data_IF_563425667144
#
_entry.id   IF_563425667144
#
_cell.length_a   1.000
_cell.length_b   1.000
_cell.length_c   1.000
_cell.angle_alpha   90.00
_cell.angle_beta   90.00
_cell.angle_gamma   90.00
#
_symmetry.space_group_name_H-M   'P 1'
#
loop_
_entity.id
_entity.type
_entity.pdbx_description
1 polymer ?
#
# COMPACT_ATOMS: atom_id res chain seq x y z
N UNK A 1 17.68 0.64 12.19
CA UNK A 1 17.36 -0.63 10.69
C UNK A 1 16.39 -0.84 10.14
N UNK A 2 16.53 -0.49 9.03
CA UNK A 2 15.12 -1.00 8.18
C UNK A 2 14.84 -2.47 8.01
N UNK A 3 13.71 -2.46 8.12
CA UNK A 3 13.06 -4.06 8.18
C UNK A 3 12.88 -4.40 6.50
N UNK A 4 12.71 -3.72 5.89
CA UNK A 4 12.45 -3.89 4.13
C UNK A 4 12.77 -2.48 3.39
N UNK A 5 14.01 -3.26 2.50
CA UNK A 5 14.40 -2.16 1.50
C UNK A 5 14.25 -2.69 0.11
N UNK A 6 14.21 -1.75 -0.55
CA UNK A 6 13.39 -1.87 -1.57
C UNK A 6 14.33 -1.06 -2.99
N UNK A 7 15.58 -1.52 -3.67
CA UNK A 7 16.06 -0.82 -4.09
C UNK A 7 16.19 -1.14 -6.14
N UNK A 8 15.78 -0.42 -7.06
CA UNK A 8 15.54 -0.48 -8.32
C UNK A 8 14.85 -1.24 -9.07
N UNK A 9 13.61 -1.27 -8.08
CA UNK A 9 12.53 -2.57 -8.03
C UNK A 9 11.61 -2.33 -9.65
N UNK A 10 11.81 -3.24 -10.32
CA UNK A 10 11.17 -3.02 -11.92
C UNK A 10 10.48 -4.24 -12.44
N UNK A 11 9.15 -3.57 -12.81
CA UNK A 11 7.86 -4.77 -13.26
C UNK A 11 7.58 -4.51 -14.12
N UNK A 12 7.70 -5.71 -15.36
CA UNK A 12 7.54 -5.28 -16.61
C UNK A 12 6.44 -7.19 -17.01
N UNK A 13 5.15 -6.55 -17.38
CA UNK A 13 4.28 -7.48 -17.39
C UNK A 13 3.81 -7.93 -18.95
N UNK A 14 3.88 -9.23 -18.98
CA UNK A 14 3.72 -9.91 -20.97
C UNK A 14 2.32 -8.91 -21.16
N UNK A 15 2.07 -8.59 -22.03
CA UNK A 15 1.24 -8.19 -23.14
C UNK A 15 0.78 -8.68 -24.29
N UNK A 16 -0.50 -9.13 -24.84
CA UNK A 16 -0.30 -9.26 -26.75
C UNK A 16 0.39 -8.44 -27.39
N UNK A 17 0.43 -7.41 -26.84
CA UNK A 17 1.50 -6.33 -27.98
C UNK A 17 2.84 -6.02 -27.44
N UNK A 18 3.48 -6.72 -26.84
CA UNK A 18 4.88 -7.21 -25.66
C UNK A 18 5.02 -6.72 -24.31
N UNK A 19 5.83 -6.58 -23.71
CA UNK A 19 6.12 -6.31 -22.74
C UNK A 19 6.21 -5.05 -22.43
N UNK A 20 5.22 -4.52 -20.82
CA UNK A 20 4.85 -3.56 -20.72
C UNK A 20 5.60 -2.77 -19.22
N UNK A 21 6.19 -1.77 -18.84
CA UNK A 21 6.54 -2.02 -17.53
C UNK A 21 5.61 -1.01 -16.80
N UNK A 22 5.73 -1.56 -15.53
CA UNK A 22 4.07 -0.67 -14.80
C UNK A 22 5.12 -0.45 -13.45
N UNK A 23 6.73 -0.49 -13.02
CA UNK A 23 6.87 -0.28 -12.24
C UNK A 23 8.29 0.01 -12.89
N UNK A 24 9.41 1.24 -12.60
CA UNK A 24 10.37 1.49 -12.87
C UNK A 24 11.28 1.87 -12.43
N UNK A 25 12.05 0.98 -11.65
CA UNK A 25 13.45 1.55 -11.03
C UNK A 25 12.79 2.54 -9.74
N UNK A 26 12.15 1.05 -8.86
CA UNK A 26 11.40 2.83 -7.70
C UNK A 26 12.11 1.52 -6.24
N UNK A 27 12.52 2.71 -5.10
CA UNK A 27 13.50 2.87 -3.89
C UNK A 27 12.53 3.02 -3.14
N UNK A 28 12.02 2.44 -2.04
CA UNK A 28 11.97 2.99 -0.48
C UNK A 28 12.70 1.89 0.42
N UNK A 29 12.65 2.13 1.53
CA UNK A 29 12.92 1.49 2.63
C UNK A 29 11.57 1.21 3.55
N UNK A 30 11.57 0.63 4.69
CA UNK A 30 10.19 0.61 5.57
C UNK A 30 10.91 0.29 7.16
N UNK A 31 10.65 1.01 8.17
CA UNK A 31 11.70 0.59 9.27
C UNK A 31 10.32 -0.34 10.23
N UNK A 32 10.52 -0.82 11.27
CA UNK A 32 10.13 -1.48 12.34
C UNK A 32 8.94 -0.73 13.04
N UNK A 33 8.05 -0.60 12.70
CA UNK A 33 6.75 -0.08 14.01
C UNK A 33 6.54 1.52 13.00
N UNK A 34 6.79 1.93 11.80
CA UNK A 34 6.50 2.70 10.67
C UNK A 34 4.92 2.24 10.25
N UNK A 35 4.43 3.42 10.05
CA UNK A 35 3.49 3.40 8.42
C UNK A 35 3.77 4.05 7.26
N UNK A 36 4.16 3.25 6.60
CA UNK A 36 4.83 3.89 5.06
C UNK A 36 3.64 4.06 4.15
N UNK A 37 3.20 5.10 3.74
CA UNK A 37 2.53 5.59 2.97
C UNK A 37 2.72 5.51 1.32
N UNK A 38 2.01 4.70 0.41
CA UNK A 38 2.13 4.64 -0.96
C UNK A 38 1.27 5.07 -1.62
N UNK A 39 1.39 6.94 -2.07
CA UNK A 39 -0.06 7.19 -2.51
C UNK A 39 0.32 7.28 -4.14
N UNK A 40 -0.87 7.94 -4.91
CA UNK A 40 -0.76 8.06 -6.53
C UNK A 40 -2.45 8.03 -7.18
N UNK A 41 -2.12 8.38 -8.17
CA UNK A 41 -3.51 8.33 -8.81
C UNK A 41 -3.71 6.66 -9.43
N UNK A 42 -4.96 5.93 -9.66
CA UNK A 42 -5.33 4.58 -10.06
C UNK A 42 -3.93 4.01 -11.32
N UNK A 43 -3.74 2.97 -12.05
CA UNK A 43 -2.75 2.64 -12.62
C UNK A 43 -1.20 2.99 -12.35
N UNK A 44 -0.84 4.02 -11.37
CA UNK A 44 0.60 4.33 -10.85
C UNK A 44 1.68 3.43 -10.46
N UNK A 45 1.27 2.32 -10.36
CA UNK A 45 2.06 0.92 -10.18
C UNK A 45 2.12 0.80 -8.74
N UNK A 46 1.63 1.23 -8.06
CA UNK A 46 1.71 0.94 -6.14
C UNK A 46 1.53 -0.40 -5.81
N UNK A 47 0.24 -0.91 -6.45
CA UNK A 47 -0.46 -2.12 -5.63
C UNK A 47 0.90 -3.31 -6.47
N UNK A 48 1.16 -2.87 -7.75
CA UNK A 48 2.06 -3.89 -8.82
C UNK A 48 3.60 -4.14 -7.84
N UNK A 49 3.79 -3.21 -7.61
CA UNK A 49 5.07 -2.75 -6.83
C UNK A 49 5.14 -3.92 -5.54
N UNK A 50 4.04 -4.03 -4.71
CA UNK A 50 3.79 -4.51 -3.84
C UNK A 50 3.68 -6.66 -3.77
N UNK A 51 2.69 -6.27 -5.10
CA UNK A 51 2.47 -8.02 -5.41
C UNK A 51 3.64 -8.77 -6.17
N UNK A 52 4.60 -7.81 -6.50
CA UNK A 52 5.78 -8.05 -6.50
C UNK A 52 6.68 -8.46 -5.66
N UNK A 53 7.01 -8.48 -4.65
CA UNK A 53 7.73 -8.21 -3.21
C UNK A 53 7.28 -9.45 -2.82
N UNK A 54 5.70 -9.86 -2.77
CA UNK A 54 4.82 -11.11 -2.48
C UNK A 54 4.58 -12.47 -3.74
N UNK A 55 5.32 -12.20 -4.80
CA UNK A 55 5.06 -13.12 -5.74
C UNK A 55 3.64 -13.27 -6.60
N UNK A 56 3.41 -12.63 -6.54
CA UNK A 56 1.52 -12.59 -6.69
C UNK A 56 1.09 -12.03 -8.07
N UNK A 57 2.39 -11.53 -8.90
CA UNK A 57 2.41 -11.35 -10.03
C UNK A 57 1.80 -11.83 -10.44
N UNK A 58 0.98 -11.49 -12.08
CA UNK A 58 0.71 -12.44 -12.94
C UNK A 58 1.57 -13.19 -13.53
N UNK A 59 1.16 -14.64 -14.64
CA UNK A 59 1.96 -15.22 -15.35
C UNK A 59 2.92 -14.67 -16.19
N UNK A 60 4.21 -15.17 -16.33
CA UNK A 60 4.94 -14.00 -17.40
C UNK A 60 5.38 -12.99 -17.22
N UNK A 61 5.32 -12.46 -15.32
CA UNK A 61 5.65 -11.20 -14.88
C UNK A 61 7.57 -11.55 -15.05
N UNK A 62 8.12 -10.41 -15.63
CA UNK A 62 9.65 -10.06 -14.88
C UNK A 62 9.76 -9.34 -14.11
N UNK A 63 10.60 -9.64 -12.76
CA UNK A 63 11.09 -8.56 -11.87
C UNK A 63 12.49 -8.44 -11.80
N UNK A 64 12.92 -7.30 -11.87
CA UNK A 64 14.40 -6.82 -12.12
C UNK A 64 14.07 -5.39 -10.75
N UNK A 65 15.53 -5.72 -9.91
CA UNK A 65 15.84 -5.39 -8.59
C UNK A 65 16.15 -6.36 -7.11
N UNK A 66 15.85 -5.44 -6.03
CA UNK A 66 16.56 -6.25 -5.31
C UNK A 66 15.01 -6.10 -4.17
N UNK A 67 14.73 -6.88 -3.44
CA UNK A 67 13.14 -6.86 -1.92
C UNK A 67 13.98 -7.05 -0.70
N UNK A 68 14.82 -6.79 -0.07
CA UNK A 68 15.45 -7.50 1.25
C UNK A 68 14.17 -7.20 2.66
N UNK A 69 13.67 -8.09 2.58
CA UNK A 69 13.00 -8.26 4.15
C UNK A 69 13.70 -9.14 5.05
N UNK A 70 14.59 -8.08 6.38
CA UNK A 70 15.09 -8.23 7.22
C UNK A 70 16.57 -9.15 6.31
N UNK A 71 16.94 -9.93 6.66
CA UNK A 71 18.17 -10.51 5.72
C UNK A 71 18.39 -11.30 4.11
N UNK A 72 16.61 -10.97 4.06
CA UNK A 72 16.35 -12.08 2.85
C UNK A 72 15.71 -11.04 1.82
N UNK A 73 16.08 -11.72 0.46
CA UNK A 73 15.76 -11.21 -0.83
C UNK A 73 14.46 -11.44 -1.31
N UNK A 74 13.41 -11.49 -1.14
CA UNK A 74 12.10 -11.92 -1.61
C UNK A 74 11.99 -12.14 -3.13
N UNK A 75 12.74 -11.36 -3.75
CA UNK A 75 12.80 -11.44 -5.36
C UNK A 75 13.57 -13.15 -5.48
N UNK A 76 14.40 -12.87 -5.25
CA UNK A 76 15.37 -14.18 -5.14
C UNK A 76 15.31 -15.71 -4.53
N UNK A 77 14.68 -15.41 -3.44
CA UNK A 77 14.36 -16.81 -2.71
C UNK A 77 13.35 -17.45 -3.53
N UNK A 78 13.80 -18.58 -2.68
CA UNK A 78 12.64 -19.77 -3.54
C UNK A 78 11.56 -20.15 -3.30
N UNK A 79 10.25 -20.04 -4.05
CA UNK A 79 8.86 -19.56 -4.19
C UNK A 79 8.65 -20.92 -2.24
N UNK A 80 8.90 -21.54 -2.17
CA UNK A 80 8.61 -22.24 -1.00
C UNK A 80 8.86 -21.70 0.45
N UNK A 81 9.88 -21.05 0.55
CA UNK A 81 10.63 -20.15 1.61
C UNK A 81 9.67 -18.91 1.75
N UNK A 82 9.87 -18.16 0.54
CA UNK A 82 8.53 -17.35 0.19
C UNK A 82 7.38 -17.41 0.70
N UNK A 83 6.33 -18.54 0.14
CA UNK A 83 5.46 -18.86 1.09
C UNK A 83 5.57 -19.16 2.95
N UNK A 84 6.50 -19.45 3.28
CA UNK A 84 7.44 -19.80 4.52
C UNK A 84 7.09 -18.10 5.18
N UNK A 85 7.28 -17.31 4.89
CA UNK A 85 7.57 -15.81 4.73
C UNK A 85 5.87 -15.61 4.91
N UNK A 86 5.29 -15.63 3.80
CA UNK A 86 3.85 -14.96 3.90
C UNK A 86 3.04 -15.35 4.28
N UNK A 87 2.19 -14.94 5.27
CA UNK A 87 1.48 -15.03 6.25
C UNK A 87 1.81 -14.89 7.49
N UNK A 88 2.98 -15.59 7.71
CA UNK A 88 3.96 -15.57 9.03
C UNK A 88 4.56 -14.40 9.44
N UNK A 89 4.93 -13.87 8.32
CA UNK A 89 6.08 -12.49 8.92
C UNK A 89 5.73 -11.63 8.13
N UNK A 90 4.69 -11.51 7.32
CA UNK A 90 4.43 -10.64 6.22
C UNK A 90 2.65 -10.99 5.83
N UNK A 91 2.01 -10.27 6.51
CA UNK A 91 0.64 -10.28 6.20
C UNK A 91 0.00 -9.23 5.40
N UNK A 92 -1.11 -9.57 4.29
CA UNK A 92 -1.57 -8.23 3.40
C UNK A 92 -3.23 -8.83 3.53
N UNK A 93 -3.85 -7.37 3.32
CA UNK A 93 -5.00 -7.32 3.08
C UNK A 93 -5.26 -6.86 2.01
N UNK A 94 -5.82 -6.90 1.22
CA UNK A 94 -6.27 -6.95 -0.31
C UNK A 94 -7.76 -5.95 -0.30
N UNK A 95 -7.68 -5.26 -1.31
CA UNK A 95 -8.45 -4.09 -1.39
C UNK A 95 -9.68 -4.34 -1.04
N UNK A 96 -10.49 -5.41 -1.29
CA UNK A 96 -12.20 -5.48 -1.41
C UNK A 96 -11.89 -7.51 -0.63
N UNK A 97 -13.03 -6.52 0.58
CA UNK A 97 -13.16 -7.83 1.83
C UNK A 97 -14.17 -8.70 1.03
N UNK A 98 -14.77 -8.35 0.24
CA UNK A 98 -16.15 -9.19 -0.03
C UNK A 98 -15.10 -10.59 -1.01
N UNK A 99 -13.68 -10.21 -1.61
CA UNK A 99 -12.92 -11.58 -2.50
C UNK A 99 -11.98 -11.78 -1.37
N UNK A 100 -11.25 -11.28 -0.38
CA UNK A 100 -10.62 -11.52 0.35
C UNK A 100 -11.10 -12.70 1.22
N UNK A 101 -12.67 -13.45 1.65
CA UNK A 101 -13.00 -14.06 2.84
C UNK A 101 -13.55 -14.71 1.92
N UNK A 102 -13.53 -16.38 2.24
CA UNK A 102 -14.10 -17.13 1.33
C UNK A 102 -15.92 -17.28 2.07
N UNK A 103 -17.01 -17.48 1.14
CA UNK A 103 -18.13 -16.98 1.80
C UNK A 103 -18.82 -18.23 1.95
N UNK A 104 -18.57 -19.36 1.89
CA UNK A 104 -18.47 -21.15 2.17
C UNK A 104 -18.39 -21.49 3.23
N UNK A 105 -17.23 -20.83 4.06
CA UNK A 105 -16.41 -21.52 5.42
C UNK A 105 -16.87 -20.10 6.53
N UNK A 106 -16.64 -20.65 7.11
CA UNK A 106 -16.45 -20.03 8.25
C UNK A 106 -15.99 -19.16 9.12
N UNK A 107 -15.63 -17.96 9.54
CA UNK A 107 -14.74 -17.01 10.14
C UNK A 107 -13.91 -18.16 11.38
N UNK A 108 -13.98 -18.60 12.23
CA UNK A 108 -13.23 -19.26 12.67
C UNK A 108 -12.39 -20.54 12.04
N UNK A 109 -12.71 -21.54 10.93
CA UNK A 109 -12.26 -22.16 9.86
C UNK A 109 -10.80 -21.65 9.39
N UNK A 110 -11.31 -20.41 8.53
CA UNK A 110 -10.32 -19.25 7.63
C UNK A 110 -9.58 -18.88 8.58
N UNK A 111 -9.83 -18.19 10.30
CA UNK A 111 -8.18 -17.81 10.92
C UNK A 111 -7.65 -19.01 11.40
N UNK A 112 -8.24 -20.32 11.81
CA UNK A 112 -7.52 -21.24 12.79
C UNK A 112 -6.98 -22.44 11.41
N UNK A 113 -7.63 -22.46 9.98
CA UNK A 113 -6.47 -22.93 9.18
C UNK A 113 -5.00 -22.06 9.06
N UNK A 114 -5.41 -21.08 8.77
CA UNK A 114 -3.91 -20.09 8.79
C UNK A 114 -3.63 -20.46 10.02
N UNK A 115 -3.65 -19.94 10.91
CA UNK A 115 -2.91 -20.34 12.47
C UNK A 115 -2.19 -21.59 12.33
N UNK A 116 -2.93 -22.69 12.57
CA UNK A 116 -2.58 -23.87 12.32
C UNK A 116 -1.34 -24.65 11.52
N UNK A 117 -1.53 -23.91 10.24
CA UNK A 117 -0.43 -23.96 9.27
C UNK A 117 1.14 -23.66 9.20
N UNK A 118 0.86 -21.95 9.70
CA UNK A 118 2.25 -21.35 9.81
C UNK A 118 2.59 -21.22 11.15
N UNK A 119 1.99 -21.83 12.44
CA UNK A 119 1.98 -21.53 14.10
C UNK A 119 2.21 -22.96 14.22
N UNK A 120 2.31 -24.11 13.84
CA UNK A 120 1.79 -25.25 13.41
C UNK A 120 1.63 -26.01 15.25
N UNK A 121 0.31 -25.06 15.78
CA UNK A 121 -0.22 -24.82 16.62
C UNK A 121 -1.43 -26.19 16.80
N UNK A 122 -1.90 -26.60 17.88
CA UNK A 122 -2.84 -27.77 17.68
C UNK A 122 -4.44 -27.08 17.71
N UNK A 123 -5.29 -27.87 17.35
CA UNK A 123 -6.75 -27.05 17.38
C UNK A 123 -7.12 -26.20 18.19
N UNK A 124 -7.10 -26.18 19.38
CA UNK A 124 -7.92 -25.65 20.45
C UNK A 124 -7.12 -24.41 20.73
N UNK A 125 -5.65 -24.38 20.60
CA UNK A 125 -4.50 -23.15 20.68
C UNK A 125 -4.87 -22.16 19.29
N UNK A 126 -5.47 -23.04 18.41
CA UNK A 126 -5.14 -22.23 16.75
C UNK A 126 -6.99 -21.14 17.11
N UNK A 127 -7.79 -22.52 17.86
CA UNK A 127 -9.15 -21.36 17.86
C UNK A 127 -8.86 -20.18 19.19
N UNK A 128 -8.46 -20.60 20.36
CA UNK A 128 -8.28 -19.68 21.00
C UNK A 128 -7.46 -18.20 20.83
N UNK A 129 -6.18 -18.53 20.01
CA UNK A 129 -5.58 -17.40 18.92
C UNK A 129 -6.40 -16.93 18.11
N UNK A 130 -7.43 -17.72 17.54
CA UNK A 130 -8.48 -17.14 16.77
C UNK A 130 -9.67 -15.75 17.09
N UNK A 131 -9.87 -16.11 18.46
CA UNK A 131 -10.55 -15.78 19.50
C UNK A 131 -10.05 -14.45 20.06
N UNK A 132 -9.11 -14.34 20.18
CA UNK A 132 -8.29 -13.13 20.70
C UNK A 132 -7.75 -12.39 19.79
N UNK A 133 -7.28 -12.59 18.34
CA UNK A 133 -7.43 -11.34 17.46
C UNK A 133 -8.75 -10.77 17.09
N UNK A 134 -10.14 -11.72 16.78
CA UNK A 134 -11.13 -10.89 16.78
C UNK A 134 -11.22 -9.88 17.70
N UNK A 135 -11.10 -10.18 18.88
CA UNK A 135 -11.27 -9.15 20.32
C UNK A 135 -10.44 -7.94 19.63
N UNK A 136 -8.90 -8.53 19.61
CA UNK A 136 -8.31 -7.36 19.05
C UNK A 136 -8.41 -5.97 18.04
N UNK A 137 -9.50 -6.83 17.39
CA UNK A 137 -9.62 -6.15 16.18
C UNK A 137 -11.38 -5.71 16.24
N UNK A 138 -11.69 -5.54 17.68
CA UNK A 138 -12.90 -5.18 18.12
C UNK A 138 -14.25 -5.72 17.36
N UNK A 139 -14.10 -7.26 17.10
CA UNK A 139 -15.56 -7.92 16.54
C UNK A 139 -15.87 -8.57 18.09
N UNK A 140 -17.58 -7.50 17.76
CA UNK A 140 -18.12 -8.20 19.11
C UNK A 140 -18.51 -9.51 19.26
N UNK A 141 -18.51 -10.46 20.27
CA UNK A 141 -18.78 -11.62 20.85
C UNK A 141 -17.70 -12.38 19.90
N UNK A 142 -16.46 -12.35 19.73
CA UNK A 142 -15.46 -12.97 19.05
C UNK A 142 -16.01 -14.80 19.02
N UNK A 143 -16.20 -15.22 20.31
CA UNK A 143 -16.56 -16.73 20.32
C UNK A 143 -17.79 -17.28 19.49
N UNK A 144 -18.87 -16.47 19.76
CA UNK A 144 -20.06 -16.39 18.05
C UNK A 144 -19.65 -16.27 16.87
N UNK A 145 -18.84 -15.28 16.61
CA UNK A 145 -18.16 -14.71 15.62
C UNK A 145 -17.30 -15.71 14.69
N UNK A 146 -16.81 -16.83 15.65
CA UNK A 146 -15.79 -18.04 14.58
C UNK A 146 -16.69 -18.62 14.14
N UNK A 147 -17.98 -18.95 14.26
CA UNK A 147 -19.33 -19.95 14.19
C UNK A 147 -19.95 -19.72 12.74
N UNK A 148 -19.75 -17.97 12.99
CA UNK A 148 -20.42 -17.23 11.52
C UNK A 148 -19.73 -17.08 10.61
N UNK A 149 -20.80 -17.16 9.07
CA UNK A 149 -20.20 -16.71 7.87
C UNK A 149 -19.75 -15.21 7.28
N UNK A 150 -19.41 -14.90 6.33
CA UNK A 150 -18.62 -13.62 5.78
C UNK A 150 -20.14 -12.73 5.82
N UNK A 151 -21.08 -13.45 5.01
CA UNK A 151 -22.38 -12.59 4.20
C UNK A 151 -23.04 -11.88 5.79
N UNK A 152 -23.06 -12.65 7.24
CA UNK A 152 -23.45 -12.25 8.55
C UNK A 152 -23.22 -11.30 9.18
N UNK A 153 -21.73 -10.49 8.43
CA UNK A 153 -20.97 -9.17 8.97
C UNK A 153 -21.36 -7.77 7.96
N UNK A 154 -21.14 -6.72 8.66
CA UNK A 154 -21.36 -5.25 7.49
C UNK A 154 -20.28 -5.61 7.01
N UNK A 155 -19.68 -4.36 5.77
CA UNK A 155 -18.55 -4.14 5.02
C UNK A 155 -17.38 -3.99 5.80
N UNK A 156 -17.55 -3.29 7.40
CA UNK A 156 -16.40 -2.66 8.09
C UNK A 156 -16.32 -3.97 9.21
N UNK A 157 -17.23 -4.60 9.14
CA UNK A 157 -16.75 -5.65 10.30
C UNK A 157 -16.45 -6.89 9.10
N UNK A 158 -16.25 -7.22 7.64
CA UNK A 158 -15.97 -7.56 6.78
C UNK A 158 -14.41 -7.78 7.36
N UNK A 159 -14.14 -6.40 6.93
CA UNK A 159 -12.65 -5.37 6.70
C UNK A 159 -11.98 -5.83 8.24
N UNK A 160 -12.71 -5.59 9.17
CA UNK A 160 -11.72 -5.83 10.49
C UNK A 160 -11.30 -7.26 10.63
N UNK A 161 -12.51 -8.16 9.87
CA UNK A 161 -12.15 -9.89 9.86
C UNK A 161 -11.02 -9.98 8.87
N UNK A 162 -10.93 -9.26 7.74
CA UNK A 162 -9.75 -9.82 7.09
C UNK A 162 -8.25 -8.61 7.13
N UNK A 163 -8.42 -8.02 8.32
CA UNK A 163 -6.85 -7.60 9.38
C UNK A 163 -7.01 -8.39 9.91
N UNK A 164 -7.75 -9.07 10.90
CA UNK A 164 -7.61 -10.18 11.76
C UNK A 164 -6.74 -11.15 11.25
N UNK A 165 -7.38 -11.73 9.92
CA UNK A 165 -7.01 -13.21 9.36
C UNK A 165 -5.14 -12.52 9.05
N UNK A 166 -4.98 -11.11 8.38
CA UNK A 166 -3.90 -10.71 7.85
C UNK A 166 -2.76 -10.95 9.14
N UNK A 167 -3.19 -10.19 10.80
CA UNK A 167 -2.48 -10.05 12.02
C UNK A 167 -2.55 -11.64 12.41
N UNK A 168 -3.05 -12.83 12.31
CA UNK A 168 -3.43 -13.89 13.08
C UNK A 168 -2.05 -14.28 13.70
N UNK A 169 -0.83 -14.50 12.62
CA UNK A 169 0.52 -14.74 13.01
C UNK A 169 1.31 -14.06 13.46
N UNK A 170 0.88 -12.36 14.01
CA UNK A 170 1.44 -11.37 14.54
C UNK A 170 2.86 -11.36 13.39
N UNK A 171 2.48 -11.16 12.67
CA UNK A 171 3.94 -10.45 11.07
C UNK A 171 4.20 -9.29 11.60
N UNK A 172 5.77 -9.33 11.26
CA UNK A 172 6.56 -7.80 11.42
C UNK A 172 6.19 -6.54 10.43
N UNK A 173 5.27 -7.30 9.35
CA UNK A 173 5.16 -6.40 8.14
C UNK A 173 3.03 -6.51 7.63
N UNK A 174 3.13 -5.33 7.79
CA UNK A 174 1.65 -5.66 7.25
C UNK A 174 1.23 -4.85 5.92
N UNK A 175 1.19 -5.74 4.62
CA UNK A 175 0.84 -4.61 3.25
C UNK A 175 -0.38 -4.33 3.22
N UNK A 176 -1.22 -3.11 3.44
CA UNK A 176 -2.39 -3.26 3.99
C UNK A 176 -3.19 -2.14 2.46
N UNK A 177 -3.34 -2.38 1.24
CA UNK A 177 -3.58 -2.10 -0.08
C UNK A 177 -5.24 -1.62 0.19
N UNK A 178 -5.39 -0.01 -0.42
CA UNK A 178 -6.62 0.41 0.19
C UNK A 178 -7.47 0.01 1.04
N UNK A 179 -7.33 -0.42 2.26
CA UNK A 179 -7.85 -1.02 3.24
C UNK A 179 -9.19 -0.15 3.75
N UNK A 180 -9.62 0.73 3.11
CA UNK A 180 -10.95 2.09 3.63
C UNK A 180 -11.70 1.91 2.48
N UNK A 181 -11.19 1.29 1.53
CA UNK A 181 -11.93 1.73 0.13
C UNK A 181 -13.42 1.55 0.31
N UNK A 182 -14.73 2.01 -0.45
CA UNK A 182 -15.82 1.36 -0.27
C UNK A 182 -16.32 1.54 1.48
N UNK A 183 -15.28 2.25 2.47
CA UNK A 183 -16.43 2.09 3.52
C UNK A 183 -16.69 3.85 3.97
N UNK A 184 -17.98 4.03 4.53
CA UNK A 184 -18.00 5.17 5.22
C UNK A 184 -16.93 5.63 5.83
N UNK A 185 -16.85 7.43 5.98
CA UNK A 185 -15.94 7.90 6.67
C UNK A 185 -15.63 7.40 8.37
N UNK A 186 -17.11 7.19 8.99
CA UNK A 186 -16.78 6.66 10.18
C UNK A 186 -15.90 5.41 10.33
N UNK A 187 -16.49 4.52 9.84
CA UNK A 187 -15.95 3.35 9.92
C UNK A 187 -14.16 3.41 9.26
N UNK A 188 -14.20 3.85 8.37
CA UNK A 188 -12.57 4.27 7.57
C UNK A 188 -12.04 4.71 8.95
N UNK A 189 -12.19 5.69 9.56
CA UNK A 189 -11.81 6.71 10.47
C UNK A 189 -11.35 5.30 11.35
N UNK A 190 -12.46 4.62 12.09
CA UNK A 190 -12.17 3.13 12.75
C UNK A 190 -11.45 1.90 12.44
N UNK A 191 -11.00 1.68 10.80
CA UNK A 191 -9.97 1.27 10.97
C UNK A 191 -8.65 1.84 10.70
N UNK A 192 -8.87 2.65 10.29
CA UNK A 192 -7.20 3.70 10.66
C UNK A 192 -6.49 3.52 12.18
N UNK A 193 -7.40 3.78 12.95
CA UNK A 193 -7.43 4.08 14.17
C UNK A 193 -7.05 2.61 15.26
N UNK A 194 -7.34 1.57 14.09
CA UNK A 194 -7.65 0.15 14.89
C UNK A 194 -6.02 0.02 14.17
N UNK A 195 -5.55 0.30 13.04
CA UNK A 195 -4.29 -0.13 12.33
C UNK A 195 -2.77 0.76 13.30
N UNK A 196 -3.40 1.94 13.74
CA UNK A 196 -2.58 2.95 14.37
C UNK A 196 -2.32 2.43 16.03
N UNK A 197 -3.28 1.76 16.48
CA UNK A 197 -3.20 1.15 17.92
C UNK A 197 -2.54 -0.30 17.24
N UNK A 198 -2.84 -1.12 16.80
CA UNK A 198 -2.01 -2.26 16.38
C UNK A 198 -0.94 -2.19 16.49
N UNK A 199 0.18 -1.07 15.37
CA UNK A 199 1.27 -0.98 14.84
C UNK A 199 1.77 -0.78 16.16
N UNK A 200 1.44 0.20 17.07
CA UNK A 200 1.95 0.79 18.63
C UNK A 200 2.25 -0.37 19.71
N UNK A 201 1.39 -1.15 19.36
CA UNK A 201 1.20 -2.75 20.45
C UNK A 201 1.90 -3.81 20.13
N UNK A 202 2.24 -3.62 18.97
CA UNK A 202 3.14 -5.18 18.39
C UNK A 202 4.22 -4.40 17.39
N UNK A 203 4.48 -3.58 17.49
CA UNK A 203 5.99 -2.97 16.51
C UNK A 203 5.51 -3.12 15.14
N UNK A 204 4.84 -3.46 14.69
CA UNK A 204 4.07 -3.84 13.59
C UNK A 204 4.48 -2.59 12.39
N UNK A 205 5.37 -2.60 11.13
CA UNK A 205 5.44 -2.22 10.38
C UNK A 205 4.09 -2.10 9.18
N UNK A 206 3.71 -1.15 8.55
CA UNK A 206 2.46 -0.69 7.94
C UNK A 206 2.87 -0.45 6.15
N UNK A 207 2.89 -1.11 5.80
CA UNK A 207 2.75 -0.49 3.80
C UNK A 207 1.54 0.20 3.50
N UNK A 208 1.03 1.12 3.43
CA UNK A 208 -0.66 1.37 3.39
C UNK A 208 -0.39 2.25 1.83
N UNK A 209 -1.09 1.00 1.28
CA UNK A 209 -1.72 1.51 -0.05
C UNK A 209 -2.80 3.02 -0.12
N UNK A 210 -2.81 3.52 -0.96
CA UNK A 210 -3.99 4.25 -0.94
C UNK A 210 -4.27 5.36 -1.90
N UNK A 211 -5.22 6.12 -2.74
CA UNK A 211 -5.42 7.31 -3.63
C UNK A 211 -6.25 8.31 -2.71
N UNK A 212 -6.57 8.20 -1.45
CA UNK A 212 -6.76 9.05 -0.34
C UNK A 212 -5.35 9.70 0.43
N UNK A 213 -4.96 11.29 0.20
CA UNK A 213 -3.92 12.00 0.98
C UNK A 213 -4.55 12.33 2.02
N UNK A 214 -6.22 12.62 2.32
CA UNK A 214 -7.01 12.57 3.85
C UNK A 214 -6.29 11.31 4.80
N UNK A 215 -6.74 10.08 4.47
CA UNK A 215 -6.19 9.29 4.89
C UNK A 215 -4.49 9.08 5.67
N UNK A 216 -3.61 9.46 4.22
CA UNK A 216 -2.62 9.49 4.43
C UNK A 216 -1.58 10.57 5.63
N UNK A 217 -2.38 11.20 5.76
CA UNK A 217 -2.19 12.96 6.54
C UNK A 217 -2.64 11.98 8.01
N UNK A 218 -3.68 11.14 8.04
CA UNK A 218 -3.72 11.22 9.37
C UNK A 218 -2.86 9.83 10.06
N UNK A 219 -2.51 8.92 9.00
CA UNK A 219 -1.82 7.92 10.33
C UNK A 219 0.00 7.40 9.55
N UNK A 220 0.08 7.70 8.38
CA UNK A 220 1.54 7.78 7.22
C UNK A 220 2.65 8.58 8.70
N UNK A 221 3.92 7.82 8.31
CA UNK A 221 5.08 8.63 9.39
C UNK A 221 5.81 9.27 7.74
N UNK A 222 5.71 8.37 6.84
CA UNK A 222 6.48 8.71 5.66
C UNK A 222 5.72 8.22 4.46
N UNK A 223 5.65 9.31 3.01
CA UNK A 223 5.13 8.86 2.33
C UNK A 223 5.60 8.98 1.11
N UNK A 224 5.39 8.10 -0.13
CA UNK A 224 5.75 7.93 -1.39
C UNK A 224 4.86 8.04 -2.10
N UNK A 225 5.20 9.31 -2.62
CA UNK A 225 4.23 9.54 -4.27
C UNK A 225 4.48 8.39 -5.36
N UNK A 226 3.56 8.07 -6.21
CA UNK A 226 3.97 7.21 -7.58
C UNK A 226 3.12 8.05 -8.53
N UNK A 227 3.75 7.75 -9.33
CA UNK A 227 3.04 8.27 -10.76
C UNK A 227 4.12 7.71 -11.99
N UNK A 228 2.85 6.79 -12.78
CA UNK A 228 3.32 6.36 -13.94
C UNK A 228 4.40 5.59 -13.94
N UNK A 229 4.10 4.65 -12.43
CA UNK A 229 5.64 3.44 -12.13
C UNK A 229 6.39 3.72 -11.86
N UNK A 230 6.87 5.08 -11.27
CA UNK A 230 7.87 5.80 -10.58
C UNK A 230 7.60 6.36 -9.32
N UNK A 231 8.71 6.64 -8.43
CA UNK A 231 8.42 7.39 -7.24
C UNK A 231 8.68 8.95 -7.58
N UNK A 232 7.82 9.82 -7.23
CA UNK A 232 8.04 11.01 -7.99
C UNK A 232 8.72 12.35 -6.61
N UNK A 233 7.92 11.32 -5.46
CA UNK A 233 8.41 12.27 -4.19
C UNK A 233 8.21 11.60 -3.12
N UNK A 234 9.46 11.28 -2.34
CA UNK A 234 9.46 10.56 -0.93
C UNK A 234 9.93 11.40 0.02
N UNK A 235 9.69 11.60 1.12
CA UNK A 235 10.04 12.12 2.38
C UNK A 235 8.93 11.69 4.12
N UNK A 236 9.22 12.76 5.12
CA UNK A 236 8.52 12.38 6.13
C UNK A 236 7.12 13.09 5.33
N UNK A 237 5.83 12.55 6.20
CA UNK A 237 4.62 12.89 5.63
C UNK A 237 4.36 14.21 5.97
N UNK A 238 4.68 15.28 6.86
CA UNK A 238 4.70 16.65 6.92
C UNK A 238 5.40 17.25 5.39
N UNK A 239 6.42 16.91 5.34
CA UNK A 239 7.07 17.63 4.26
C UNK A 239 6.50 17.19 2.92
N UNK A 240 6.04 16.01 2.76
CA UNK A 240 5.45 15.60 1.09
C UNK A 240 4.26 16.34 1.24
N UNK A 241 2.94 16.64 2.06
CA UNK A 241 1.71 16.20 2.00
C UNK A 241 1.83 17.89 3.00
N UNK A 242 2.12 18.69 3.42
CA UNK A 242 2.02 19.98 3.75
C UNK A 242 2.98 21.08 3.09
N UNK A 243 4.03 20.48 2.35
CA UNK A 243 5.12 21.63 1.52
C UNK A 243 5.45 20.89 0.57
N UNK A 244 4.44 19.96 -0.19
CA UNK A 244 4.80 19.00 -1.72
C UNK A 244 5.74 20.23 -2.53
N UNK A 245 6.52 19.93 -3.56
CA UNK A 245 7.30 20.13 -4.05
C UNK A 245 7.23 19.77 -5.88
N UNK A 246 7.17 18.12 -5.54
CA UNK A 246 6.46 17.92 -6.69
C UNK A 246 5.36 18.31 -7.57
N UNK A 247 5.19 18.84 -8.98
CA UNK A 247 3.84 19.39 -8.96
C UNK A 247 2.77 18.47 -9.16
N UNK A 248 3.40 17.40 -9.67
CA UNK A 248 2.30 16.41 -9.31
C UNK A 248 1.62 15.56 -8.24
N UNK A 249 2.36 16.17 -6.46
CA UNK A 249 1.82 16.27 -5.53
C UNK A 249 0.98 16.97 -4.88
N UNK A 250 1.51 18.43 -5.48
CA UNK A 250 0.49 19.40 -5.29
C UNK A 250 -0.59 19.31 -5.95
N UNK A 251 -0.64 19.12 -7.41
CA UNK A 251 -1.81 18.59 -8.18
C UNK A 251 -2.87 17.67 -7.18
N UNK A 252 -1.84 16.82 -7.01
CA UNK A 252 -3.28 15.61 -5.90
C UNK A 252 -4.30 16.74 -4.48
N UNK A 253 -2.95 17.58 -3.95
CA UNK A 253 -3.04 17.43 -2.71
C UNK A 253 -4.13 19.16 -3.26
N UNK A 254 -3.94 19.98 -4.44
CA UNK A 254 -4.68 20.96 -4.78
C UNK A 254 -6.53 20.39 -5.58
N UNK A 255 -6.53 18.98 -5.30
CA UNK A 255 -7.51 18.49 -5.82
C UNK A 255 -8.63 17.36 -4.10
N UNK A 256 -8.15 18.09 -3.29
CA UNK A 256 -8.91 17.52 -2.18
C UNK A 256 -10.00 18.20 -1.71
N UNK A 257 -11.48 18.16 -1.16
CA UNK A 257 -11.91 18.73 -1.05
C UNK A 257 -11.80 19.43 0.50
N UNK A 258 -11.28 20.55 0.56
CA UNK A 258 -11.07 21.73 1.64
C UNK A 258 -12.21 21.96 2.65
N UNK A 259 -12.30 21.46 3.84
CA UNK A 259 -13.73 21.47 4.39
C UNK A 259 -14.28 23.33 4.75
N UNK A 260 -12.77 23.81 5.26
CA UNK A 260 -12.59 25.61 5.37
C UNK A 260 -13.14 26.32 4.47
N UNK A 261 -12.61 25.93 3.08
CA UNK A 261 -12.98 26.62 1.79
C UNK A 261 -14.00 26.28 0.74
N UNK A 262 -15.26 25.49 1.48
CA UNK A 262 -16.47 25.03 0.78
C UNK A 262 -17.27 25.59 0.12
N UNK A 263 -16.86 26.74 0.37
CA UNK A 263 -17.73 28.01 -0.62
C UNK A 263 -16.62 29.03 -1.23
N UNK A 264 -15.50 29.13 -1.07
CA UNK A 264 -14.77 30.24 -2.27
C UNK A 264 -13.59 29.94 -3.23
N UNK A 265 -13.10 28.42 -3.31
CA UNK A 265 -12.28 27.64 -3.99
C UNK A 265 -12.99 26.56 -4.74
N UNK A 266 -13.25 26.86 -6.28
CA UNK A 266 -13.69 25.64 -7.36
C UNK A 266 -12.30 24.91 -7.09
N UNK A 267 -12.96 23.14 -6.76
CA UNK A 267 -12.06 22.35 -7.37
C UNK A 267 -10.99 22.47 -8.35
N UNK A 268 -9.55 22.27 -8.32
CA UNK A 268 -9.18 22.31 -9.19
C UNK A 268 -8.81 20.56 -9.72
N UNK A 269 -9.64 20.08 -10.18
CA UNK A 269 -9.16 18.89 -11.58
C UNK A 269 -7.56 19.07 -11.75
N UNK A 270 -6.98 17.58 -11.91
CA UNK A 270 -5.67 17.40 -12.70
C UNK A 270 -6.05 17.98 -14.20
N UNK A 271 -5.67 18.19 -14.45
CA UNK A 271 -6.07 18.45 -16.36
C UNK A 271 -5.23 16.74 -16.66
N UNK A 272 -6.09 16.67 -18.21
CA UNK A 272 -5.79 15.33 -18.95
C UNK A 272 -6.27 14.07 -17.78
N UNK A 273 -5.51 12.91 -18.83
CA UNK A 273 -5.42 11.52 -17.76
C UNK A 273 -4.12 11.00 -17.72
N UNK A 274 -3.62 10.31 -16.79
CA UNK A 274 -2.51 9.79 -16.43
C UNK A 274 -2.20 8.93 -18.02
N UNK A 275 -1.15 8.83 -18.24
CA UNK A 275 -0.33 7.86 -19.03
C UNK A 275 -0.86 6.14 -19.06
N UNK A 276 -1.37 6.12 -20.22
CA UNK A 276 -1.26 4.16 -20.26
C UNK A 276 0.19 3.76 -19.82
N UNK A 277 0.57 2.38 -19.17
CA UNK A 277 1.57 2.13 -19.01
C UNK A 277 2.57 1.68 -20.11
N UNK A 278 1.72 1.65 -21.73
CA UNK A 278 2.27 1.51 -22.97
C UNK A 278 2.31 2.88 -23.50
N UNK A 279 2.20 3.58 -23.64
CA UNK A 279 2.38 4.79 -23.91
C UNK A 279 2.96 5.94 -22.57
N UNK A 280 3.71 5.79 -21.79
CA UNK A 280 4.41 6.62 -21.22
C UNK A 280 5.35 8.02 -22.28
N UNK A 281 4.86 9.01 -21.69
CA UNK A 281 5.73 9.67 -23.24
C UNK A 281 7.30 9.94 -22.17
N UNK A 282 8.33 10.55 -23.39
CA UNK A 282 9.50 10.65 -23.24
C UNK A 282 9.94 11.54 -22.00
N UNK A 283 10.37 11.69 -21.45
CA UNK A 283 10.96 12.47 -20.58
C UNK A 283 10.40 12.30 -18.96
N UNK A 284 10.03 13.59 -18.47
CA UNK A 284 9.29 13.70 -17.46
C UNK A 284 7.18 13.08 -17.68
N UNK A 285 6.70 11.87 -17.33
CA UNK A 285 6.04 11.28 -17.19
C UNK A 285 4.63 12.48 -17.29
N UNK A 286 5.23 13.16 -16.34
CA UNK A 286 3.55 14.20 -15.66
C UNK A 286 4.25 15.62 -16.77
N UNK A 287 4.75 15.52 -17.08
CA UNK A 287 5.58 16.76 -18.14
C UNK A 287 4.09 17.47 -18.90
N UNK A 288 2.85 16.48 -19.80
CA UNK A 288 1.77 16.80 -20.67
C UNK A 288 0.99 17.50 -19.55
N UNK A 289 0.74 17.35 -18.39
CA UNK A 289 -0.01 18.17 -17.44
C UNK A 289 0.66 18.85 -16.47
N UNK A 290 1.54 18.80 -16.24
CA UNK A 290 2.38 19.99 -16.00
C UNK A 290 2.57 21.65 -16.11
N UNK A 291 2.01 22.11 -15.05
CA UNK A 291 1.84 23.80 -15.41
C UNK A 291 3.21 24.37 -15.67
N UNK A 292 4.14 23.78 -15.22
CA UNK A 292 5.17 24.34 -14.63
C UNK A 292 6.76 23.12 -15.78
N UNK A 293 5.90 22.97 -16.70
CA UNK A 293 6.83 21.98 -18.10
C UNK A 293 7.99 23.19 -18.60
N UNK A 294 9.04 22.81 -18.55
CA UNK A 294 10.41 23.48 -19.36
C UNK A 294 10.91 22.38 -20.44
N UNK A 295 11.69 22.60 -21.62
CA UNK A 295 11.71 21.99 -22.65
C UNK A 295 12.74 20.70 -22.40
N UNK A 296 13.41 20.80 -21.01
CA UNK A 296 14.18 19.46 -20.75
C UNK A 296 13.31 18.52 -20.34
N UNK A 297 11.92 18.47 -19.55
CA UNK A 297 10.93 17.80 -18.98
C UNK A 297 10.46 16.69 -20.41
N UNK A 298 10.62 17.67 -21.03
CA UNK A 298 9.56 16.71 -22.75
C UNK A 298 11.19 15.87 -23.21
N UNK A 299 11.99 15.33 -22.94
CA UNK A 299 13.53 14.90 -23.46
C UNK A 299 14.11 14.38 -21.84
N UNK A 300 14.00 14.60 -21.12
CA UNK A 300 14.88 13.94 -19.94
C UNK A 300 13.95 13.71 -18.76
N UNK A 301 14.12 12.49 -18.74
CA UNK A 301 13.27 11.65 -17.53
C UNK A 301 14.00 11.71 -16.23
N UNK A 302 13.32 12.40 -15.05
CA UNK A 302 14.18 12.87 -13.93
C UNK A 302 14.48 11.92 -13.05
N UNK A 303 15.49 11.92 -12.37
CA UNK A 303 15.99 10.97 -11.78
C UNK A 303 15.25 11.42 -9.73
N UNK A 304 15.13 10.32 -9.38
CA UNK A 304 14.71 10.57 -8.11
C UNK A 304 16.45 11.10 -6.83
N UNK A 305 16.10 11.69 -6.72
CA UNK A 305 17.44 12.64 -6.19
C UNK A 305 17.01 13.32 -4.45
N UNK A 306 18.02 13.36 -3.39
CA UNK A 306 17.88 13.66 -2.17
C UNK A 306 18.08 15.14 -2.36
N UNK A 307 17.07 15.86 -1.82
CA UNK A 307 16.97 17.54 -1.94
C UNK A 307 16.32 17.45 -0.70
N UNK A 308 17.31 18.15 0.41
CA UNK A 308 16.99 18.60 1.61
C UNK A 308 16.48 17.75 2.73
N UNK A 309 15.28 17.57 3.28
CA UNK A 309 14.37 16.62 3.90
C UNK A 309 13.92 15.79 3.07
N UNK A 310 13.58 15.05 1.82
CA UNK A 310 13.25 14.28 1.02
C UNK A 310 13.99 13.75 -0.25
N UNK A 311 13.31 12.73 -1.11
CA UNK A 311 13.63 12.84 -2.26
C UNK A 311 12.29 13.08 -2.72
N UNK A 312 13.39 13.64 -4.55
CA UNK A 312 12.11 14.59 -5.42
C UNK A 312 12.94 14.29 -6.84
N UNK A 313 11.89 14.15 -8.28
CA UNK A 313 12.43 13.55 -9.51
C UNK A 313 11.70 14.58 -10.10
N UNK A 314 12.01 15.73 -9.98
CA UNK A 314 11.76 17.06 -10.37
C UNK A 314 13.17 18.10 -10.59
N UNK A 315 13.78 18.42 -11.52
CA UNK A 315 14.78 19.11 -11.96
C UNK A 315 14.43 20.42 -11.80
N UNK A 316 13.52 20.71 -12.32
CA UNK A 316 12.90 22.27 -12.42
C UNK A 316 12.63 23.13 -10.88
N UNK A 317 12.02 22.22 -10.12
CA UNK A 317 11.61 21.92 -8.59
C UNK A 317 10.86 23.63 -8.14
N UNK A 318 9.88 24.32 -9.03
CA UNK A 318 9.15 25.01 -9.13
C UNK A 318 7.97 25.18 -7.76
N UNK A 319 8.32 24.53 -6.63
CA UNK A 319 7.92 25.06 -5.38
C UNK A 319 8.96 24.87 -4.53
N UNK A 320 9.68 25.02 -4.38
CA UNK A 320 11.07 25.13 -3.76
C UNK A 320 11.07 26.04 -2.41
#
# INVERSE_FOLDING_TARGET
MSLLDVEGLRVRLATPNGAVTVVDGVDYSVESGEVFGVAGESGSGKTMSMLALLGLLPEGAVVDGTARFADRDLLRIPRRQLRDILGREIGMVFQDPMTSLHPMLSIGRQLTEHVEHHLHLGRRDAEARAEEILHDVRIPNPAAALRAFPHQFSGGMRQRIAIAIALACRPRLLIADEPTTALDVTVQAGILRLLDRLRREHELAVVLITHDLGVMSSIADRVSIFYAGRVVESGLRENVLQRPRHPYTRALLDALPHPEAAHERELVAIGGSPPAPSAIPAGCAFHPRCRYTQDSCRTEVPLLVAVDDRTLACPVDPLA
#
